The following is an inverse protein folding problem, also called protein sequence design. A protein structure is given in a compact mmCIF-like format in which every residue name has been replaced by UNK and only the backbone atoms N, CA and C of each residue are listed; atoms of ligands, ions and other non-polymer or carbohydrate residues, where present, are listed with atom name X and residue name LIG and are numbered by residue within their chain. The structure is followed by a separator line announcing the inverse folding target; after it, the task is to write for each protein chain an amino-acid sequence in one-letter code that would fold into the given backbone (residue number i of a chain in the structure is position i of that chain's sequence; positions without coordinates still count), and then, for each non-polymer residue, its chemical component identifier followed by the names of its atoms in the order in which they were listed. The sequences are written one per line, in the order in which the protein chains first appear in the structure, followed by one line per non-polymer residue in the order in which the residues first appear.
data_IF_445241222513
#
_entry.id   IF_445241222513
#
_cell.length_a   1.000
_cell.length_b   1.000
_cell.length_c   1.000
_cell.angle_alpha   90.00
_cell.angle_beta   90.00
_cell.angle_gamma   90.00
#
_symmetry.space_group_name_H-M   'P 1'
#
loop_
_entity.id
_entity.type
_entity.pdbx_description
1 polymer ?
#
# COMPACT_ATOMS: atom_id res chain seq x y z
N UNK A 1 7.73 7.43 9.18
CA UNK A 1 8.87 7.60 8.10
C UNK A 1 9.75 6.03 8.47
N UNK A 2 8.99 4.95 7.34
CA UNK A 2 9.98 3.87 7.81
C UNK A 2 11.33 3.96 7.86
N UNK A 3 12.26 3.40 8.60
CA UNK A 3 13.18 2.93 9.11
C UNK A 3 13.90 1.61 8.84
N UNK A 4 14.17 1.52 7.73
CA UNK A 4 14.50 -0.10 7.09
C UNK A 4 15.40 -1.11 8.09
N UNK A 5 16.63 0.23 8.26
CA UNK A 5 17.34 -1.25 9.18
C UNK A 5 17.01 -1.06 10.28
N UNK A 6 16.81 -0.23 11.22
CA UNK A 6 16.63 -0.21 12.51
C UNK A 6 14.93 -1.02 12.84
N UNK A 7 14.26 -1.41 12.34
CA UNK A 7 12.66 -2.16 12.15
C UNK A 7 12.14 -0.96 13.19
N UNK A 8 12.17 0.45 12.84
CA UNK A 8 11.10 1.12 13.70
C UNK A 8 10.33 1.94 12.52
N UNK A 9 9.36 2.80 12.84
CA UNK A 9 8.80 4.02 12.41
C UNK A 9 8.72 5.65 12.79
N UNK A 10 9.33 6.18 12.42
CA UNK A 10 9.95 7.45 13.15
C UNK A 10 8.51 8.54 12.46
N UNK A 11 8.11 9.48 13.63
CA UNK A 11 7.10 10.56 13.80
C UNK A 11 7.49 11.84 13.33
N UNK A 12 7.08 12.79 13.05
CA UNK A 12 7.88 14.14 12.49
C UNK A 12 6.63 15.07 13.10
N UNK A 13 6.54 16.53 12.81
CA UNK A 13 6.04 17.30 13.24
C UNK A 13 6.49 18.15 11.66
N UNK A 14 5.37 18.94 11.15
CA UNK A 14 5.86 19.75 9.83
C UNK A 14 7.30 20.39 10.07
N UNK A 15 7.36 21.08 10.98
CA UNK A 15 9.08 21.92 11.43
C UNK A 15 10.11 20.70 10.89
N UNK A 16 9.58 19.44 11.34
CA UNK A 16 11.37 18.32 10.42
C UNK A 16 11.27 17.61 12.38
N UNK A 17 10.89 18.43 13.28
CA UNK A 17 11.16 17.78 14.50
C UNK A 17 10.33 16.41 14.80
N UNK A 18 11.03 15.44 15.39
CA UNK A 18 10.59 14.07 15.85
C UNK A 18 9.86 14.54 16.83
N UNK A 19 8.56 13.64 17.28
CA UNK A 19 7.96 14.30 17.66
C UNK A 19 7.89 13.00 18.93
N UNK A 20 8.12 13.30 20.36
CA UNK A 20 8.25 12.46 21.64
C UNK A 20 7.60 11.00 21.52
N UNK A 21 7.94 10.15 22.01
CA UNK A 21 8.01 8.77 22.13
C UNK A 21 8.33 8.08 20.97
N UNK A 22 8.10 8.70 19.49
CA UNK A 22 9.07 8.32 18.57
C UNK A 22 10.66 8.03 18.91
N UNK A 23 11.09 6.83 17.76
CA UNK A 23 10.64 5.84 16.95
C UNK A 23 9.68 4.85 17.18
N UNK A 24 8.81 4.33 16.72
CA UNK A 24 7.77 3.23 17.29
C UNK A 24 8.17 2.06 16.68
N UNK A 25 8.50 0.83 17.21
CA UNK A 25 9.18 -0.62 16.68
C UNK A 25 7.81 -1.05 15.57
N UNK A 26 8.51 -1.60 14.92
CA UNK A 26 7.07 -2.61 13.74
C UNK A 26 7.73 -3.19 13.71
N UNK A 27 7.61 -4.46 12.55
CA UNK A 27 8.25 -5.83 11.68
C UNK A 27 9.65 -5.39 11.28
N UNK A 28 10.20 -6.36 10.83
CA UNK A 28 11.37 -6.70 9.76
C UNK A 28 11.00 -6.09 8.08
N UNK A 29 12.06 -5.12 8.00
CA UNK A 29 12.39 -3.91 6.95
C UNK A 29 11.16 -3.35 6.67
N UNK A 30 10.83 -2.05 7.39
CA UNK A 30 9.75 -1.65 7.21
C UNK A 30 9.97 -0.54 5.97
N UNK A 31 8.84 -0.16 4.72
CA UNK A 31 9.13 0.42 3.61
C UNK A 31 7.95 1.26 2.94
N UNK A 32 6.87 0.56 3.59
CA UNK A 32 5.60 1.82 3.17
C UNK A 32 4.72 1.88 4.00
N UNK A 33 3.97 3.09 3.99
CA UNK A 33 3.00 3.58 5.31
C UNK A 33 1.93 4.39 4.63
N UNK A 34 0.65 3.73 4.82
CA UNK A 34 -0.72 4.13 4.74
C UNK A 34 -1.10 4.79 5.65
N UNK A 35 -2.52 5.43 5.83
CA UNK A 35 -3.43 6.22 6.52
C UNK A 35 -4.86 5.87 6.06
N UNK A 36 -5.45 5.20 7.65
CA UNK A 36 -6.80 4.65 7.00
C UNK A 36 -8.05 6.05 7.76
N UNK A 37 -7.36 7.17 8.09
CA UNK A 37 -8.36 8.08 9.00
C UNK A 37 -8.19 8.10 10.31
N UNK A 38 -7.77 6.32 10.88
CA UNK A 38 -7.86 6.21 12.36
C UNK A 38 -6.53 5.74 13.28
N UNK A 39 -6.00 4.51 12.05
CA UNK A 39 -4.82 4.24 12.21
C UNK A 39 -3.64 4.30 11.28
N UNK A 40 -2.40 4.35 11.38
CA UNK A 40 -0.77 4.25 10.85
C UNK A 40 -1.00 2.55 10.37
N UNK A 41 -1.05 2.46 9.30
CA UNK A 41 -0.41 0.71 8.70
C UNK A 41 0.88 1.08 8.05
N UNK A 42 1.87 0.12 8.52
CA UNK A 42 3.21 -0.13 8.32
C UNK A 42 3.49 -1.25 7.60
N UNK A 43 4.15 -1.61 6.44
CA UNK A 43 4.37 -2.78 5.49
C UNK A 43 5.60 -3.36 5.86
N UNK A 44 5.88 -4.06 6.31
CA UNK A 44 6.88 -4.82 6.89
C UNK A 44 7.67 -6.20 5.63
N UNK A 45 8.42 -5.50 4.72
CA UNK A 45 8.81 -6.62 3.50
C UNK A 45 9.15 -7.76 3.73
N UNK A 46 10.26 -7.56 4.73
CA UNK A 46 10.76 -8.92 4.94
C UNK A 46 9.69 -10.07 5.70
N UNK A 47 9.72 -8.85 6.69
CA UNK A 47 8.37 -9.51 8.07
C UNK A 47 7.33 -10.57 7.26
N UNK A 48 6.78 -10.15 5.65
CA UNK A 48 5.43 -10.77 5.48
C UNK A 48 4.51 -10.02 6.37
N UNK A 49 4.65 -8.76 7.25
CA UNK A 49 3.72 -8.71 7.78
C UNK A 49 3.13 -7.06 7.66
N UNK A 50 2.20 -6.82 8.21
CA UNK A 50 1.54 -5.39 8.36
C UNK A 50 1.47 -5.29 9.91
N UNK A 51 1.91 -4.03 10.67
CA UNK A 51 2.30 -3.40 11.63
C UNK A 51 1.15 -2.34 11.91
N UNK A 52 -0.23 -1.88 12.65
CA UNK A 52 -1.04 -1.06 13.33
C UNK A 52 -0.64 -0.02 13.79
N UNK A 53 -0.57 0.93 14.40
CA UNK A 53 -0.51 1.68 15.13
C UNK A 53 -1.90 2.56 15.30
N UNK A 54 -1.87 2.63 16.37
CA UNK A 54 -2.74 4.38 16.96
C UNK A 54 -2.51 5.34 16.66
N UNK A 55 -3.02 6.21 16.81
CA UNK A 55 -2.28 7.95 16.33
C UNK A 55 -1.38 8.18 17.42
N UNK A 56 -1.52 7.70 18.50
CA UNK A 56 -0.57 7.68 19.97
C UNK A 56 0.89 7.34 19.76
N UNK A 57 0.88 6.43 18.98
CA UNK A 57 1.91 5.53 18.41
C UNK A 57 2.56 4.07 18.82
N UNK A 58 1.00 3.64 19.86
CA UNK A 58 0.84 2.41 20.15
C UNK A 58 0.41 1.10 19.35
N UNK A 59 1.01 0.35 19.17
CA UNK A 59 -0.25 -0.51 18.09
C UNK A 59 -1.27 -1.04 18.83
N UNK A 60 -2.09 -1.58 17.46
CA UNK A 60 -3.20 -2.14 18.17
C UNK A 60 -3.37 -3.60 18.68
N UNK A 61 -3.96 -4.09 19.04
CA UNK A 61 -4.11 -5.35 19.72
C UNK A 61 -4.32 -6.53 18.63
N UNK A 62 -3.42 -7.41 18.96
CA UNK A 62 -2.96 -8.79 17.47
C UNK A 62 -1.98 -8.02 16.51
N UNK A 63 -1.32 -6.90 16.12
CA UNK A 63 -0.44 -6.28 15.35
C UNK A 63 1.02 -7.25 15.68
N UNK A 64 1.96 -7.06 14.73
CA UNK A 64 1.59 -7.31 13.23
C UNK A 64 1.07 -8.50 12.91
N UNK A 65 -0.05 -7.96 11.62
CA UNK A 65 -0.62 -9.20 10.69
C UNK A 65 -0.05 -9.72 9.91
N UNK A 66 -0.31 -11.11 9.50
CA UNK A 66 0.24 -11.59 8.42
C UNK A 66 -0.10 -11.02 7.11
N UNK A 67 0.39 -11.02 6.12
CA UNK A 67 0.24 -10.59 4.19
C UNK A 67 0.79 -11.59 4.09
N UNK A 68 0.53 -11.24 1.98
CA UNK A 68 1.72 -12.02 1.40
C UNK A 68 3.03 -11.53 1.56
N UNK A 69 3.66 -12.44 0.74
CA UNK A 69 5.41 -12.05 0.13
C UNK A 69 5.67 -10.79 -0.32
N UNK A 70 6.83 -10.16 0.80
CA UNK A 70 7.25 -8.71 0.51
C UNK A 70 5.95 -7.22 -0.17
N UNK A 71 5.09 -7.43 1.15
CA UNK A 71 3.93 -6.33 1.25
C UNK A 71 5.17 -4.62 0.42
N UNK A 72 4.20 -4.07 -0.05
CA UNK A 72 4.07 -2.82 -0.44
C UNK A 72 3.77 -1.73 0.50
N UNK A 73 3.45 -0.34 0.10
CA UNK A 73 2.78 0.58 0.23
C UNK A 73 1.16 0.08 0.16
N UNK A 74 0.60 0.29 1.23
CA UNK A 74 -0.81 -0.35 0.91
C UNK A 74 -1.74 1.41 1.07
N UNK A 75 -3.20 1.49 0.30
CA UNK A 75 -3.95 2.57 0.71
C UNK A 75 -5.18 1.93 1.07
N UNK A 76 -6.01 2.96 1.57
CA UNK A 76 -7.32 2.47 2.29
C UNK A 76 -8.67 3.16 1.55
N UNK A 77 -9.90 2.43 1.49
CA UNK A 77 -10.53 2.71 0.64
C UNK A 77 -11.82 3.23 1.10
N UNK A 78 -11.30 3.98 2.87
CA UNK A 78 -12.37 4.29 3.94
C UNK A 78 -12.72 3.30 4.94
N UNK A 79 -12.89 1.75 4.25
CA UNK A 79 -13.40 0.77 4.68
C UNK A 79 -12.21 -0.42 5.00
N UNK A 80 -11.36 -0.70 4.11
CA UNK A 80 -10.64 -1.79 4.06
C UNK A 80 -9.05 -0.99 4.03
N UNK A 81 -7.99 -2.10 4.40
CA UNK A 81 -6.50 -1.52 3.90
C UNK A 81 -6.41 -2.16 2.78
N UNK A 82 -5.55 -1.82 1.39
CA UNK A 82 -5.80 -2.81 0.61
C UNK A 82 -3.85 -2.97 0.15
N UNK A 83 -3.45 -3.79 0.18
CA UNK A 83 -1.63 -3.94 0.74
C UNK A 83 -1.29 -4.95 -1.35
N UNK A 84 -0.62 -4.30 -1.57
CA UNK A 84 0.05 -5.50 -2.86
C UNK A 84 1.16 -6.15 -1.89
N UNK A 85 1.39 -7.05 -2.72
CA UNK A 85 2.46 -8.22 -2.15
C UNK A 85 3.28 -8.59 -3.06
N UNK A 86 4.33 -7.67 -3.18
CA UNK A 86 5.19 -8.22 -4.33
C UNK A 86 5.83 -9.30 -5.04
N UNK A 87 5.66 -10.06 -4.26
CA UNK A 87 6.55 -11.78 -5.21
C UNK A 87 5.46 -12.67 -4.38
N UNK A 88 4.52 -12.29 -4.22
CA UNK A 88 3.18 -13.16 -4.21
C UNK A 88 2.12 -12.80 -5.69
N UNK A 89 2.52 -11.83 -6.33
CA UNK A 89 1.41 -11.26 -7.35
C UNK A 89 0.17 -11.91 -6.94
N UNK A 90 -0.47 -10.88 -5.46
CA UNK A 90 -1.76 -10.81 -4.96
C UNK A 90 -1.96 -9.31 -4.46
N UNK A 91 -3.03 -9.48 -3.67
CA UNK A 91 -2.89 -8.18 -2.74
C UNK A 91 -4.19 -8.66 -1.94
N UNK A 92 -3.71 -8.35 -0.30
CA UNK A 92 -4.05 -8.51 0.90
C UNK A 92 -5.28 -7.43 0.99
N UNK A 93 -6.38 -7.55 1.67
CA UNK A 93 -7.25 -6.26 1.86
C UNK A 93 -7.96 -6.97 3.28
N UNK A 94 -7.24 -5.92 4.17
CA UNK A 94 -7.54 -5.88 6.08
C UNK A 94 -8.71 -5.38 6.12
N UNK A 95 -10.16 -5.53 6.62
CA UNK A 95 -10.40 -4.75 7.72
C UNK A 95 -9.74 -4.13 8.98
N UNK A 96 -10.13 -3.18 9.09
CA UNK A 96 -9.40 -1.89 9.86
C UNK A 96 -8.70 -1.91 11.44
N UNK A 97 -9.35 -3.50 11.42
CA UNK A 97 -9.15 -3.63 12.97
C UNK A 97 -7.84 -4.41 12.61
N UNK A 98 -7.31 -4.75 11.15
CA UNK A 98 -6.35 -5.31 11.01
C UNK A 98 -6.55 -7.05 10.48
N UNK A 99 -7.96 -7.17 10.92
CA UNK A 99 -8.50 -8.61 10.48
C UNK A 99 -8.07 -9.20 9.06
N UNK A 100 -7.92 -9.91 8.31
CA UNK A 100 -7.86 -10.54 6.74
C UNK A 100 -9.15 -10.59 5.93
N UNK A 101 -9.53 -10.00 5.43
CA UNK A 101 -10.97 -10.17 4.78
C UNK A 101 -10.56 -11.05 3.23
N UNK A 102 -9.63 -10.72 2.26
CA UNK A 102 -9.05 -11.58 1.63
C UNK A 102 -7.82 -10.88 0.83
N UNK A 103 -7.50 -12.37 0.16
CA UNK A 103 -6.51 -11.99 -0.78
C UNK A 103 -6.47 -12.26 -2.06
N UNK A 104 -6.53 -11.31 -3.22
CA UNK A 104 -6.74 -11.83 -4.28
C UNK A 104 -5.69 -11.37 -5.48
N UNK A 105 -5.92 -12.25 -6.66
CA UNK A 105 -4.60 -11.96 -7.49
C UNK A 105 -4.54 -11.22 -8.64
N UNK A 106 -3.69 -10.58 -8.96
CA UNK A 106 -3.10 -9.01 -9.47
C UNK A 106 -2.30 -9.61 -10.74
N UNK A 107 -2.14 -8.54 -11.37
CA UNK A 107 -0.40 -9.07 -12.50
C UNK A 107 0.56 -9.07 -11.50
N UNK A 108 1.57 -9.57 -12.57
CA UNK A 108 2.73 -9.75 -11.53
C UNK A 108 4.17 -8.70 -11.16
N UNK A 109 4.44 -8.48 -9.64
CA UNK A 109 4.88 -7.66 -9.56
C UNK A 109 4.15 -6.28 -9.41
N UNK A 110 3.42 -6.43 -8.26
CA UNK A 110 2.42 -5.65 -7.49
C UNK A 110 2.95 -4.31 -6.82
N UNK A 111 3.36 -3.13 -6.80
CA UNK A 111 4.07 -2.13 -6.61
C UNK A 111 3.43 -1.21 -5.39
N UNK A 112 2.53 -0.79 -6.29
CA UNK A 112 1.74 0.40 -5.31
C UNK A 112 0.44 0.13 -5.72
N UNK A 113 -0.53 0.59 -4.64
CA UNK A 113 -2.07 1.34 -4.77
C UNK A 113 -2.55 2.39 -4.68
N UNK A 114 -3.61 2.46 -5.28
CA UNK A 114 -4.33 4.27 -4.72
C UNK A 114 -5.69 3.60 -4.80
N UNK A 115 -6.46 4.47 -4.42
CA UNK A 115 -8.35 4.73 -4.28
C UNK A 115 -8.45 5.69 -5.13
N UNK A 116 -9.36 5.48 -6.06
CA UNK A 116 -10.16 6.51 -6.87
C UNK A 116 -10.99 7.25 -6.46
N UNK A 117 -11.68 6.44 -5.37
CA UNK A 117 -13.26 6.89 -4.58
C UNK A 117 -14.17 5.42 -4.67
N UNK A 118 -14.30 4.53 -5.61
CA UNK A 118 -14.95 3.77 -5.89
C UNK A 118 -14.02 2.46 -6.20
N UNK A 119 -12.88 2.37 -6.90
CA UNK A 119 -12.21 1.26 -7.37
C UNK A 119 -10.65 1.23 -7.00
N UNK A 120 -9.96 0.44 -6.73
CA UNK A 120 -8.35 0.46 -6.15
C UNK A 120 -7.79 -0.35 -7.33
N UNK A 121 -6.54 0.89 -7.75
CA UNK A 121 -5.82 0.41 -8.81
C UNK A 121 -4.60 0.12 -8.28
N UNK A 122 -4.06 -0.57 -8.60
CA UNK A 122 -2.53 -1.46 -8.59
C UNK A 122 -2.12 -1.95 -9.77
N UNK A 123 -0.46 -1.21 -9.18
CA UNK A 123 0.38 -1.07 -10.67
C UNK A 123 1.17 -2.45 -10.09
N UNK A 124 1.37 -3.24 -11.88
CA UNK A 124 1.60 -4.12 -11.56
C UNK A 124 3.24 -4.43 -12.77
N UNK A 125 4.11 -4.24 -11.69
CA UNK A 125 5.79 -3.96 -12.46
C UNK A 125 6.51 -4.41 -13.06
N UNK A 126 6.26 -6.18 -12.89
CA UNK A 126 6.27 -6.79 -13.99
C UNK A 126 5.48 -6.80 -15.27
N UNK A 127 4.79 -6.74 -15.26
CA UNK A 127 3.23 -6.78 -16.27
C UNK A 127 3.46 -5.98 -17.09
N UNK A 128 4.10 -4.70 -16.92
CA UNK A 128 3.62 -3.37 -17.44
C UNK A 128 2.13 -3.09 -17.47
N UNK A 129 1.35 -3.17 -16.74
CA UNK A 129 -0.01 -3.60 -16.60
C UNK A 129 -0.75 -2.34 -14.80
N UNK A 130 -1.72 -1.83 -15.19
CA UNK A 130 -2.55 -2.43 -13.93
C UNK A 130 -3.75 -2.57 -13.91
N UNK A 131 -3.89 -3.28 -13.32
CA UNK A 131 -5.19 -4.03 -12.17
C UNK A 131 -6.29 -3.37 -11.60
N UNK A 132 -7.51 -3.06 -11.55
CA UNK A 132 -8.20 -2.07 -11.34
C UNK A 132 -9.56 -3.17 -10.60
N UNK A 133 -9.95 -3.10 -9.26
CA UNK A 133 -10.34 -3.91 -8.39
C UNK A 133 -11.44 -3.19 -8.07
N UNK A 134 -12.93 -3.90 -7.99
CA UNK A 134 -13.96 -3.43 -7.60
C UNK A 134 -13.42 -3.37 -5.74
N UNK A 135 -14.38 -2.84 -5.10
CA UNK A 135 -14.31 -3.28 -3.42
C UNK A 135 -14.42 -4.43 -2.70
N UNK A 136 -14.92 -5.80 -3.62
CA UNK A 136 -15.31 -6.86 -3.24
C UNK A 136 -13.98 -7.48 -3.73
N UNK A 137 -13.14 -7.00 -4.22
CA UNK A 137 -11.59 -7.58 -4.68
C UNK A 137 -11.61 -8.44 -5.82
N UNK A 138 -13.00 -8.03 -6.51
CA UNK A 138 -12.82 -8.78 -8.04
C UNK A 138 -12.63 -8.05 -9.01
N UNK A 139 -11.83 -8.11 -9.79
CA UNK A 139 -11.34 -7.37 -11.24
C UNK A 139 -12.26 -6.71 -11.76
N UNK A 140 -12.30 -5.60 -12.13
CA UNK A 140 -12.92 -4.83 -12.69
C UNK A 140 -12.25 -4.60 -14.26
N UNK A 141 -11.03 -4.79 -14.18
CA UNK A 141 -10.27 -4.48 -15.31
C UNK A 141 -8.57 -4.35 -14.91
N UNK A 142 -8.05 -4.68 -16.75
CA UNK A 142 -6.38 -4.29 -16.35
C UNK A 142 -6.14 -4.01 -17.54
N UNK A 143 -5.43 -3.18 -17.64
CA UNK A 143 -4.61 -1.97 -18.42
C UNK A 143 -3.22 -1.79 -18.59
N UNK A 144 -3.02 -2.01 -20.04
CA UNK A 144 -1.40 -1.65 -20.10
C UNK A 144 -1.42 -0.28 -19.71
N UNK A 145 0.13 -0.28 -19.10
CA UNK A 145 0.99 1.12 -19.03
C UNK A 145 2.19 1.14 -19.81
N UNK A 146 2.89 2.02 -20.14
CA UNK A 146 4.75 1.87 -20.00
C UNK A 146 5.36 0.80 -19.07
N UNK A 147 6.26 1.36 -19.41
CA UNK A 147 7.43 -0.04 -19.12
C UNK A 147 7.61 -0.18 -17.19
N UNK A 148 7.38 -1.00 -17.07
CA UNK A 148 7.44 -1.15 -15.49
C UNK A 148 6.71 0.26 -14.06
N UNK A 149 5.55 0.06 -14.34
CA UNK A 149 4.67 0.98 -13.68
C UNK A 149 5.09 0.80 -12.16
N UNK A 150 5.28 2.12 -11.32
CA UNK A 150 5.71 2.11 -9.87
C UNK A 150 4.63 2.70 -8.80
N UNK A 151 4.50 4.15 -8.77
CA UNK A 151 4.01 4.60 -8.21
C UNK A 151 2.76 4.83 -9.30
N UNK A 152 1.57 5.27 -8.34
CA UNK A 152 0.08 5.72 -8.64
C UNK A 152 -0.65 6.47 -8.01
N UNK A 153 -1.07 7.63 -8.19
CA UNK A 153 -2.53 8.85 -7.67
C UNK A 153 -3.06 9.30 -8.77
N UNK A 154 -3.89 9.62 -7.32
CA UNK A 154 -5.18 10.26 -7.86
C UNK A 154 -5.46 11.47 -7.93
N UNK A 155 -5.93 12.13 -8.73
CA UNK A 155 -5.81 13.54 -8.92
C UNK A 155 -7.23 14.16 -8.60
N UNK A 156 -8.57 13.20 -8.34
CA UNK A 156 -10.11 13.44 -8.44
C UNK A 156 -10.94 13.35 -9.48
N UNK A 157 -9.69 13.15 -10.62
CA UNK A 157 -10.32 12.48 -11.94
C UNK A 157 -9.92 11.89 -12.91
N UNK A 158 -8.57 11.31 -12.69
CA UNK A 158 -7.72 10.71 -13.60
C UNK A 158 -6.61 10.20 -12.63
N UNK A 159 -6.40 8.87 -12.99
CA UNK A 159 -5.40 7.89 -12.04
C UNK A 159 -4.09 8.27 -13.65
N UNK A 160 -2.80 8.60 -12.28
CA UNK A 160 -1.68 9.06 -12.86
C UNK A 160 -0.55 7.44 -12.66
N UNK A 161 -0.27 7.12 -13.21
CA UNK A 161 0.76 6.08 -13.01
C UNK A 161 2.33 6.35 -13.39
N UNK A 162 3.39 6.36 -13.03
CA UNK A 162 4.59 6.73 -12.99
C UNK A 162 5.18 5.11 -14.04
N UNK A 163 6.00 5.22 -14.83
CA UNK A 163 6.77 4.21 -15.66
C UNK A 163 8.32 4.26 -15.44
N UNK A 164 8.55 3.39 -14.60
CA UNK A 164 10.28 3.86 -14.21
C UNK A 164 11.15 3.71 -15.33
N UNK A 165 10.73 2.53 -16.35
CA UNK A 165 12.29 1.78 -17.59
C UNK A 165 11.74 2.56 -18.93
N UNK A 166 10.39 3.25 -18.64
CA UNK A 166 11.01 4.46 -20.29
C UNK A 166 10.62 5.84 -19.85
N UNK A 167 10.74 6.60 -18.51
CA UNK A 167 10.91 7.54 -18.50
C UNK A 167 8.99 8.31 -19.11
N UNK A 168 8.26 7.55 -18.94
CA UNK A 168 7.19 7.89 -18.90
C UNK A 168 6.28 8.11 -18.22
N UNK A 169 4.57 8.16 -17.96
CA UNK A 169 3.78 8.66 -17.17
C UNK A 169 2.79 8.14 -17.62
N UNK A 170 1.16 7.19 -17.39
CA UNK A 170 0.35 6.82 -17.99
C UNK A 170 -0.61 7.73 -17.37
N UNK A 171 -2.08 8.23 -18.22
CA UNK A 171 -3.01 8.48 -17.77
C UNK A 171 -3.97 8.01 -18.14
N UNK A 172 -4.89 7.70 -16.89
CA UNK A 172 -5.77 6.81 -17.14
C UNK A 172 -7.53 7.86 -16.41
N UNK A 173 -8.46 8.23 -17.67
CA UNK A 173 -9.91 9.16 -17.18
C UNK A 173 -10.87 8.46 -16.89
N UNK A 174 -10.91 8.51 -15.00
CA UNK A 174 -12.09 8.07 -14.42
C UNK A 174 -13.20 8.86 -15.13
N UNK A 175 -14.47 8.01 -15.57
CA UNK A 175 -15.60 8.71 -15.92
C UNK A 175 -16.35 9.61 -14.79
#
# INVERSE_FOLDING_TARGET
MPNSDSNNVSVFNLDGTQITGSPFATGSLPVGVAFDGTHTWVSNLNGNTVSVFNLDGTQIIGSPFTTGTHPGAGASDGTHMWVPNYFANTVSVFNLDGTLAGTYATGTGPYAVAFDGSHMWVTNYYANTVSVFNLDGSVGGTYNTGASPALTAFDGSNMWVTNENDNTVSKFRIP
#
